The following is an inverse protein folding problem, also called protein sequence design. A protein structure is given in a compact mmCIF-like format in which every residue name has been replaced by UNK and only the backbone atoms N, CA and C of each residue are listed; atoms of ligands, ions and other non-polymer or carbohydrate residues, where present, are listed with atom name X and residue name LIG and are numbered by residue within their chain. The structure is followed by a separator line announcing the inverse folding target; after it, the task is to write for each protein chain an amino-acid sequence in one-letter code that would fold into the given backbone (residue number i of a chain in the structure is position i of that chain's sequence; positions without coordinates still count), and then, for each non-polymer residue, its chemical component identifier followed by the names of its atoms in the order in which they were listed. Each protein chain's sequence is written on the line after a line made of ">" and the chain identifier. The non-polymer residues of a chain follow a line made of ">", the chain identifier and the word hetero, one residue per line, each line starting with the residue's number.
data_IF_018217453300
#
_entry.id   IF_018217453300
#
_cell.length_a   1.000
_cell.length_b   1.000
_cell.length_c   1.000
_cell.angle_alpha   90.00
_cell.angle_beta   90.00
_cell.angle_gamma   90.00
#
_symmetry.space_group_name_H-M   'P 1'
#
loop_
_entity.id
_entity.type
_entity.pdbx_description
1 polymer ?
#
# COMPACT_ATOMS: atom_id res chain seq x y z
N UNK A 1 -12.62 19.23 -34.01
CA UNK A 1 -13.64 17.88 -33.53
C UNK A 1 -13.32 16.19 -33.90
N UNK A 2 -12.61 16.23 -35.09
CA UNK A 2 -12.19 14.71 -35.55
C UNK A 2 -11.09 14.87 -34.92
N UNK A 3 -10.01 15.31 -34.25
CA UNK A 3 -8.35 14.54 -33.71
C UNK A 3 -8.69 14.77 -32.77
N UNK A 4 -9.85 14.92 -31.67
CA UNK A 4 -9.70 14.71 -30.33
C UNK A 4 -10.39 13.24 -30.09
N UNK A 5 -11.14 12.69 -30.94
CA UNK A 5 -12.13 10.97 -30.93
C UNK A 5 -10.89 10.23 -31.48
N UNK A 6 -9.96 10.74 -32.00
CA UNK A 6 -8.72 9.50 -32.58
C UNK A 6 -7.98 9.15 -31.89
N UNK A 7 -7.86 10.50 -30.65
CA UNK A 7 -6.65 10.05 -29.74
C UNK A 7 -7.00 9.25 -28.59
N UNK A 8 -8.56 9.41 -28.22
CA UNK A 8 -8.80 8.59 -27.23
C UNK A 8 -9.35 7.25 -27.54
N UNK A 9 -9.44 7.02 -28.91
CA UNK A 9 -9.85 5.93 -29.38
C UNK A 9 -8.42 5.44 -29.46
N UNK A 10 -6.90 5.56 -29.85
CA UNK A 10 -5.91 5.07 -29.72
C UNK A 10 -5.50 4.71 -28.49
N UNK A 11 -5.25 6.02 -27.75
CA UNK A 11 -5.30 5.24 -26.07
C UNK A 11 -5.87 3.88 -25.64
N UNK A 12 -7.07 4.05 -25.71
CA UNK A 12 -7.86 2.99 -25.43
C UNK A 12 -7.64 1.49 -26.07
N UNK A 13 -7.35 1.89 -27.29
CA UNK A 13 -7.09 0.80 -28.23
C UNK A 13 -5.21 0.00 -27.81
N UNK A 14 -4.55 0.21 -27.25
CA UNK A 14 -3.33 0.53 -26.89
C UNK A 14 -3.23 -0.17 -25.49
N UNK A 15 -4.32 0.38 -24.45
CA UNK A 15 -4.38 -0.07 -23.26
C UNK A 15 -4.91 -1.68 -23.27
N UNK A 16 -6.16 -1.74 -24.24
CA UNK A 16 -6.95 -3.02 -24.53
C UNK A 16 -5.64 -4.14 -24.99
N UNK A 17 -5.38 -3.89 -26.32
CA UNK A 17 -3.55 -4.89 -26.16
C UNK A 17 -3.01 -5.13 -25.65
N UNK A 18 -2.37 -3.98 -24.91
CA UNK A 18 -1.82 -4.82 -23.66
C UNK A 18 -1.79 -5.18 -22.68
N UNK A 19 -3.38 -5.22 -22.91
CA UNK A 19 -3.90 -5.68 -21.53
C UNK A 19 -4.05 -7.15 -21.73
N UNK A 20 -4.60 -7.46 -23.33
CA UNK A 20 -4.82 -9.00 -23.55
C UNK A 20 -3.44 -9.59 -23.86
N UNK A 21 -2.41 -9.09 -24.53
CA UNK A 21 -0.84 -9.64 -24.34
C UNK A 21 -0.21 -9.97 -23.00
N UNK A 22 -0.88 -9.34 -22.04
CA UNK A 22 -0.46 -9.76 -20.65
C UNK A 22 -1.29 -10.92 -19.71
N UNK A 23 -2.32 -11.21 -19.82
CA UNK A 23 -3.42 -12.19 -20.13
C UNK A 23 -2.69 -13.26 -20.73
N UNK A 24 -2.66 -13.43 -22.03
CA UNK A 24 -2.04 -14.21 -22.99
C UNK A 24 -1.21 -15.02 -22.48
N UNK A 25 -0.19 -14.12 -21.93
CA UNK A 25 1.26 -14.83 -21.42
C UNK A 25 1.36 -15.66 -20.13
N UNK A 26 0.11 -15.75 -19.46
CA UNK A 26 0.15 -15.68 -18.13
C UNK A 26 0.85 -15.19 -16.70
N UNK A 27 1.62 -14.21 -17.40
CA UNK A 27 3.01 -13.05 -16.87
C UNK A 27 2.13 -12.28 -15.91
N UNK A 28 0.93 -11.69 -16.03
CA UNK A 28 0.59 -10.96 -14.54
C UNK A 28 1.06 -11.56 -13.41
N UNK A 29 0.56 -12.67 -13.25
CA UNK A 29 0.62 -13.57 -11.54
C UNK A 29 2.09 -13.71 -11.16
N UNK A 30 2.69 -13.99 -12.45
CA UNK A 30 4.41 -13.76 -12.51
C UNK A 30 5.24 -13.06 -11.76
N UNK A 31 4.85 -11.72 -12.42
CA UNK A 31 5.08 -10.46 -12.88
C UNK A 31 5.07 -10.03 -10.77
N UNK A 32 3.50 -10.29 -10.81
CA UNK A 32 2.91 -9.58 -8.88
C UNK A 32 3.75 -10.54 -8.27
N UNK A 33 4.37 -11.99 -8.29
CA UNK A 33 4.75 -12.20 -7.48
C UNK A 33 6.27 -12.05 -7.81
N UNK A 34 7.08 -11.53 -8.98
CA UNK A 34 8.39 -11.13 -8.50
C UNK A 34 8.45 -9.84 -7.68
N UNK A 35 7.48 -8.80 -8.21
CA UNK A 35 7.23 -7.68 -7.38
C UNK A 35 7.50 -7.72 -6.00
N UNK A 36 6.64 -8.73 -5.71
CA UNK A 36 6.34 -9.60 -3.84
C UNK A 36 7.62 -10.08 -3.81
N UNK A 37 8.53 -10.61 -4.18
CA UNK A 37 9.98 -11.11 -4.13
C UNK A 37 10.66 -9.93 -4.04
N UNK A 38 10.86 -8.89 -4.95
CA UNK A 38 11.27 -7.43 -4.83
C UNK A 38 11.36 -6.71 -4.02
N UNK A 39 10.43 -6.94 -3.78
CA UNK A 39 9.54 -5.88 -2.38
C UNK A 39 9.88 -6.64 -1.11
N UNK A 40 10.34 -7.79 -1.03
CA UNK A 40 10.30 -8.66 0.44
C UNK A 40 11.16 -7.67 1.92
N UNK A 41 11.74 -7.28 1.86
CA UNK A 41 12.09 -5.99 3.08
C UNK A 41 11.65 -5.05 3.43
N UNK A 42 10.61 -4.21 1.88
CA UNK A 42 9.68 -3.19 2.49
C UNK A 42 8.29 -4.15 3.11
N UNK A 43 8.01 -5.05 2.55
CA UNK A 43 7.26 -6.01 3.06
C UNK A 43 7.36 -6.36 4.89
N UNK A 44 8.58 -7.19 4.78
CA UNK A 44 9.09 -7.27 6.70
C UNK A 44 8.69 -6.08 7.26
N UNK A 45 9.32 -5.07 7.40
CA UNK A 45 9.33 -3.35 7.37
C UNK A 45 7.80 -2.91 7.83
N UNK A 46 6.70 -3.18 7.05
CA UNK A 46 5.72 -2.81 6.91
C UNK A 46 4.77 -3.77 8.05
N UNK A 47 5.02 -5.05 7.97
CA UNK A 47 4.77 -5.68 8.74
C UNK A 47 5.35 -6.02 10.45
N UNK A 48 6.80 -5.50 10.32
CA UNK A 48 7.06 -4.95 11.92
C UNK A 48 6.52 -3.73 12.26
N UNK A 49 6.49 -2.62 11.66
CA UNK A 49 5.58 -1.10 11.84
C UNK A 49 4.17 -1.57 12.05
N UNK A 50 3.14 -2.66 11.97
CA UNK A 50 1.92 -2.78 11.96
C UNK A 50 2.25 -3.41 13.06
N UNK A 51 2.92 -4.52 13.98
CA UNK A 51 3.15 -5.04 14.77
C UNK A 51 3.49 -4.10 16.00
N UNK A 52 4.52 -3.16 15.69
CA UNK A 52 5.01 -2.29 16.69
C UNK A 52 3.81 -1.13 17.22
N UNK A 53 3.33 -0.97 15.95
CA UNK A 53 1.62 0.16 16.17
C UNK A 53 0.28 -0.48 17.09
N UNK A 54 0.74 -1.65 17.28
CA UNK A 54 -0.23 -2.93 17.41
C UNK A 54 -0.18 -2.96 19.10
N UNK A 55 1.94 -2.67 19.56
CA UNK A 55 2.05 -3.05 20.86
C UNK A 55 1.93 -1.57 21.28
N UNK A 56 2.18 -0.48 20.90
CA UNK A 56 2.18 0.62 21.36
C UNK A 56 0.33 1.21 21.68
N UNK A 57 -0.73 0.76 20.45
CA UNK A 57 -1.67 0.80 21.21
C UNK A 57 -2.13 0.20 22.41
N UNK A 58 -1.82 -0.91 22.62
CA UNK A 58 -2.19 -1.96 23.63
C UNK A 58 -1.49 -1.28 25.09
N UNK A 59 -0.33 -0.88 24.75
CA UNK A 59 0.52 -0.04 25.97
C UNK A 59 -0.11 1.30 26.53
N UNK A 60 -0.73 1.62 25.35
CA UNK A 60 -1.44 3.24 25.50
C UNK A 60 -2.86 3.13 26.19
N UNK A 61 -3.76 2.04 25.55
CA UNK A 61 -4.77 1.45 26.14
C UNK A 61 -4.53 0.85 27.88
N UNK A 62 -3.56 0.63 28.05
CA UNK A 62 -3.91 -0.09 29.63
C UNK A 62 -2.93 0.61 30.45
N UNK A 63 -2.18 2.40 30.18
CA UNK A 63 -2.11 3.22 30.79
C UNK A 63 -3.37 4.43 31.19
N UNK A 64 -4.17 4.26 29.89
CA UNK A 64 -5.26 5.04 30.35
C UNK A 64 -6.73 4.29 31.25
N UNK A 65 -6.34 2.90 31.59
CA UNK A 65 -6.99 1.90 32.15
C UNK A 65 -8.33 1.93 31.53
N UNK A 66 -8.28 2.08 29.79
CA UNK A 66 -9.36 1.66 29.69
C UNK A 66 -9.95 0.32 29.02
N UNK A 67 -11.06 -0.68 28.79
CA UNK A 67 -11.41 -1.90 27.99
C UNK A 67 -10.89 -2.14 27.33
N UNK A 68 -9.34 -3.00 27.34
CA UNK A 68 -9.01 -3.17 26.36
C UNK A 68 -9.41 -4.95 25.56
N UNK A 69 -10.28 -4.56 24.15
CA UNK A 69 -11.00 -5.70 23.58
C UNK A 69 -9.90 -5.92 22.32
N UNK A 70 -9.34 -6.90 22.88
CA UNK A 70 -8.39 -7.74 21.72
C UNK A 70 -9.03 -7.85 20.51
N UNK A 71 -10.14 -8.72 20.50
CA UNK A 71 -11.07 -8.43 19.04
C UNK A 71 -11.24 -7.20 18.20
N UNK A 72 -11.20 -6.13 18.94
CA UNK A 72 -11.56 -5.12 18.31
C UNK A 72 -9.98 -4.34 17.41
N UNK A 73 -8.83 -4.71 18.28
CA UNK A 73 -7.73 -4.67 18.17
C UNK A 73 -7.08 -5.41 17.25
N UNK A 74 -7.46 -6.41 17.33
CA UNK A 74 -7.05 -7.58 16.03
C UNK A 74 -7.41 -7.39 14.66
N UNK A 75 -8.83 -6.85 14.80
CA UNK A 75 -9.98 -6.51 13.45
C UNK A 75 -8.79 -5.26 12.83
N UNK A 76 -8.59 -4.34 13.48
CA UNK A 76 -8.06 -3.15 12.91
C UNK A 76 -6.89 -3.39 11.99
N UNK A 77 -6.09 -4.57 13.10
CA UNK A 77 -4.34 -4.75 12.11
C UNK A 77 -5.12 -5.82 10.94
N UNK A 78 -5.51 -6.29 10.84
CA UNK A 78 -6.36 -7.41 9.87
C UNK A 78 -6.76 -6.60 8.40
N UNK A 79 -7.39 -5.13 8.81
CA UNK A 79 -7.50 -4.49 7.67
C UNK A 79 -6.73 -3.93 7.20
N UNK A 80 -5.83 -3.05 8.27
CA UNK A 80 -4.53 -2.65 7.68
C UNK A 80 -3.68 -3.29 6.65
N UNK A 81 -3.37 -4.29 7.44
CA UNK A 81 -2.87 -5.61 6.11
C UNK A 81 -3.48 -5.65 4.89
N UNK A 82 -4.95 -6.05 5.07
CA UNK A 82 -5.49 -5.64 3.68
C UNK A 82 -5.12 -4.52 3.09
N UNK A 83 -5.33 -3.26 3.60
CA UNK A 83 -5.19 -2.14 3.18
C UNK A 83 -3.90 -2.13 2.41
N UNK A 84 -2.75 -2.61 2.97
CA UNK A 84 -1.70 -2.63 2.40
C UNK A 84 -1.20 -3.67 1.43
N UNK A 85 -1.80 -4.64 1.27
CA UNK A 85 -1.67 -5.99 0.40
C UNK A 85 -2.07 -4.98 -0.91
N UNK A 86 -3.71 -4.54 -0.80
CA UNK A 86 -4.50 -3.95 -1.94
C UNK A 86 -3.28 -2.30 -2.17
N UNK A 87 -2.61 -1.68 -1.67
CA UNK A 87 -1.65 -0.55 -2.42
C UNK A 87 -1.16 -1.00 -3.32
N UNK A 88 -0.16 -2.23 -3.08
CA UNK A 88 0.69 -3.02 -3.64
C UNK A 88 0.77 -3.61 -4.69
N UNK A 89 -0.84 -4.02 -5.02
CA UNK A 89 -1.71 -4.52 -5.74
C UNK A 89 -1.71 -3.70 -6.94
N UNK A 90 -2.50 -2.66 -6.24
CA UNK A 90 -2.82 -1.25 -7.46
C UNK A 90 -1.50 -0.97 -7.57
N UNK A 91 -0.90 -0.65 -6.92
CA UNK A 91 0.97 0.42 -7.20
C UNK A 91 1.32 -0.86 -8.36
N UNK A 92 1.49 -1.78 -8.21
CA UNK A 92 1.82 -2.70 -9.13
C UNK A 92 1.29 -3.08 -10.15
N UNK A 93 0.04 -2.79 -10.41
CA UNK A 93 -1.33 -2.90 -12.07
C UNK A 93 -1.05 -1.46 -12.55
N UNK A 94 -1.05 -0.32 -11.60
CA UNK A 94 -0.43 0.92 -12.31
C UNK A 94 0.69 1.31 -12.96
N UNK A 95 1.85 0.64 -12.14
CA UNK A 95 3.28 0.03 -12.83
C UNK A 95 3.07 -0.57 -14.12
N UNK A 96 2.32 -1.42 -14.22
CA UNK A 96 2.57 -2.25 -15.33
C UNK A 96 1.24 -1.56 -16.74
N UNK A 97 0.20 -1.33 -15.91
CA UNK A 97 -0.58 -0.75 -17.22
C UNK A 97 -0.38 0.79 -17.83
N UNK A 98 0.00 1.78 -17.08
CA UNK A 98 0.54 2.66 -17.58
C UNK A 98 1.74 3.69 -17.50
N UNK A 99 2.84 3.28 -16.11
CA UNK A 99 3.74 3.91 -16.08
C UNK A 99 5.09 3.02 -16.83
N UNK A 100 5.08 2.07 -16.68
CA UNK A 100 6.05 1.13 -17.38
C UNK A 100 5.77 1.04 -19.27
N UNK A 101 4.80 1.32 -19.58
CA UNK A 101 4.51 1.56 -21.00
C UNK A 101 4.63 3.10 -22.02
N UNK A 102 4.89 3.99 -20.84
CA UNK A 102 5.48 5.29 -21.08
C UNK A 102 7.04 5.58 -20.54
N UNK A 103 7.69 4.67 -20.07
CA UNK A 103 8.93 4.16 -19.49
C UNK A 103 9.01 5.75 -18.47
N UNK A 104 8.07 5.84 -17.49
CA UNK A 104 8.65 6.80 -16.69
C UNK A 104 8.90 5.70 -14.84
N UNK A 105 8.51 4.55 -14.96
CA UNK A 105 8.74 4.09 -13.78
C UNK A 105 8.49 2.41 -14.04
N UNK A 106 9.50 1.85 -13.34
CA UNK A 106 8.66 0.12 -13.42
C UNK A 106 7.69 -0.33 -12.35
N UNK A 107 6.80 -1.31 -12.39
CA UNK A 107 6.04 -1.86 -11.98
C UNK A 107 6.00 -2.34 -10.27
N UNK A 108 7.82 -2.24 -9.98
CA UNK A 108 7.96 -2.54 -8.97
C UNK A 108 8.60 -1.17 -8.29
N UNK A 109 8.47 -0.06 -8.80
CA UNK A 109 8.88 1.13 -8.10
C UNK A 109 7.45 1.92 -7.62
N UNK A 110 6.95 1.36 -8.87
CA UNK A 110 4.89 2.05 -8.29
C UNK A 110 4.46 1.40 -7.26
N UNK A 111 4.53 0.30 -7.12
CA UNK A 111 4.36 -0.70 -5.93
C UNK A 111 5.16 0.02 -4.57
N UNK A 112 6.13 -0.27 -4.83
CA UNK A 112 7.09 0.40 -3.39
C UNK A 112 6.67 1.75 -2.88
N UNK A 113 6.48 2.51 -3.86
CA UNK A 113 5.83 4.37 -3.79
C UNK A 113 4.24 4.08 -3.55
N UNK A 114 3.70 2.60 -3.48
CA UNK A 114 2.03 2.66 -2.61
C UNK A 114 2.20 1.92 -1.36
N UNK A 115 3.53 1.39 -1.01
CA UNK A 115 4.01 0.59 0.37
C UNK A 115 4.24 1.68 1.01
N UNK A 116 5.07 2.38 0.43
CA UNK A 116 5.88 3.44 1.35
C UNK A 116 4.93 4.73 1.83
N UNK A 117 4.00 5.28 1.09
CA UNK A 117 2.50 6.08 1.58
C UNK A 117 2.18 5.31 2.76
N UNK A 118 1.95 4.05 2.78
CA UNK A 118 1.33 3.22 4.11
C UNK A 118 2.17 3.32 5.07
N UNK A 119 3.41 3.10 4.92
CA UNK A 119 4.60 2.90 6.26
C UNK A 119 4.64 4.74 6.43
N UNK A 120 4.42 5.56 5.83
CA UNK A 120 4.26 6.98 6.47
C UNK A 120 3.26 7.20 7.49
N UNK A 121 1.77 6.64 7.17
CA UNK A 121 1.02 6.23 7.81
C UNK A 121 0.95 5.80 9.35
N UNK A 122 1.95 4.65 9.58
CA UNK A 122 2.27 3.78 10.49
C UNK A 122 2.67 4.46 11.67
N UNK A 123 4.17 5.20 10.67
CA UNK A 123 4.96 6.16 11.35
C UNK A 123 4.24 7.00 12.29
N UNK A 124 3.01 7.88 11.90
CA UNK A 124 2.39 8.95 12.45
C UNK A 124 1.57 8.23 13.44
N UNK A 125 1.02 6.97 12.79
CA UNK A 125 0.29 6.12 14.21
C UNK A 125 1.32 5.95 15.76
N UNK A 126 2.22 5.44 15.23
CA UNK A 126 3.30 5.12 16.45
C UNK A 126 3.78 6.16 16.94
N UNK A 127 4.25 7.00 16.48
CA UNK A 127 4.36 8.66 16.81
C UNK A 127 3.31 9.84 17.94
N UNK A 128 2.42 8.99 17.48
CA UNK A 128 1.06 9.65 18.22
C UNK A 128 0.60 8.77 19.59
N UNK A 129 0.95 7.45 19.38
CA UNK A 129 0.55 6.48 20.65
C UNK A 129 2.19 6.89 21.51
N UNK A 130 2.95 7.17 20.94
CA UNK A 130 4.45 7.11 21.86
C UNK A 130 4.27 8.77 22.64
N UNK A 131 3.43 10.14 21.83
CA UNK A 131 3.09 11.08 22.53
C UNK A 131 2.08 11.15 23.57
N UNK A 132 1.24 9.91 23.49
CA UNK A 132 -0.11 10.05 24.34
C UNK A 132 0.40 9.17 25.64
N UNK A 133 1.63 8.45 25.21
CA UNK A 133 2.22 7.16 26.51
C UNK A 133 2.59 8.78 27.29
N UNK A 134 3.64 9.76 27.08
CA UNK A 134 4.41 10.56 27.57
C UNK A 134 4.06 11.47 27.86
N UNK A 135 2.46 11.93 27.70
CA UNK A 135 1.60 13.31 27.99
C UNK A 135 2.06 14.17 27.51
N UNK A 136 2.58 14.39 26.17
CA UNK A 136 2.98 15.27 24.82
C UNK A 136 1.90 14.63 24.09
N UNK A 137 0.25 16.37 24.23
CA UNK A 137 -0.79 16.29 23.55
C UNK A 137 -0.03 17.29 22.51
N UNK A 138 0.95 16.31 21.48
CA UNK A 138 0.82 17.08 20.11
C UNK A 138 -0.49 17.15 19.78
N UNK A 139 -1.04 18.75 19.27
CA UNK A 139 -2.27 19.17 19.11
C UNK A 139 -2.20 19.07 17.08
N UNK A 140 -1.97 17.87 16.71
CA UNK A 140 -2.13 17.37 15.60
C UNK A 140 -3.49 17.38 15.23
N UNK A 141 -4.66 18.54 14.07
CA UNK A 141 -5.69 18.58 13.82
C UNK A 141 -5.58 17.42 12.24
#
# INVERSE_FOLDING_TARGET
>A
MTHEIAATTSCGLILAVTGVDMIEKGSMGAEALGALYDLRWMLVLIAALILADFWFGVSDSLKQDKPFRFSRAGRRTCNKAVDYLSYLLLGSLLGLGVFEPLGWATHTETAAIGIGLGMIWEIDSIIGHICSIHGMRLRCR
#
